data_IF_687735016064
#
_entry.id   IF_687735016064
#
_cell.length_a   1.000
_cell.length_b   1.000
_cell.length_c   1.000
_cell.angle_alpha   90.00
_cell.angle_beta   90.00
_cell.angle_gamma   90.00
#
_symmetry.space_group_name_H-M   'P 1'
#
loop_
_entity.id
_entity.type
_entity.pdbx_description
1 polymer ?
#
# COMPACT_ATOMS: atom_id res chain seq x y z
N UNK A 1 17.96 -22.78 7.62
CA UNK A 1 19.18 -22.16 8.30
C UNK A 1 19.06 -21.28 8.36
N UNK A 2 18.01 -20.18 8.51
CA UNK A 2 17.98 -18.65 8.69
C UNK A 2 19.15 -17.76 8.22
N UNK A 3 19.96 -18.21 6.83
CA UNK A 3 21.08 -17.70 6.26
C UNK A 3 20.91 -16.42 6.41
N UNK A 4 19.83 -15.40 6.00
CA UNK A 4 19.79 -14.10 6.02
C UNK A 4 19.14 -13.45 7.10
N UNK A 5 18.73 -13.78 8.13
CA UNK A 5 18.64 -13.77 9.76
C UNK A 5 19.58 -14.36 10.29
N UNK A 6 20.80 -14.18 10.82
CA UNK A 6 21.58 -14.12 11.77
C UNK A 6 21.00 -14.22 13.77
N UNK A 7 20.52 -13.24 13.64
CA UNK A 7 19.43 -13.37 14.84
C UNK A 7 18.68 -14.54 15.26
N UNK A 8 18.05 -15.16 14.13
CA UNK A 8 16.82 -16.39 14.17
C UNK A 8 15.88 -15.92 14.88
N UNK A 9 15.40 -14.76 14.82
CA UNK A 9 14.14 -14.31 15.43
C UNK A 9 13.24 -13.50 14.14
N UNK A 10 13.30 -13.62 13.04
CA UNK A 10 12.16 -12.76 12.11
C UNK A 10 11.36 -13.65 11.60
N UNK A 11 11.26 -15.21 11.39
CA UNK A 11 10.52 -16.18 11.34
C UNK A 11 9.18 -15.70 12.48
N UNK A 12 10.02 -16.29 13.77
CA UNK A 12 9.19 -16.24 14.87
C UNK A 12 8.19 -14.87 14.89
N UNK A 13 8.97 -13.44 14.73
CA UNK A 13 7.99 -12.13 14.88
C UNK A 13 7.13 -12.43 13.59
N UNK A 14 7.57 -12.29 12.71
CA UNK A 14 6.80 -12.23 11.62
C UNK A 14 5.71 -13.08 11.19
N UNK A 15 5.80 -14.75 11.65
CA UNK A 15 5.18 -15.97 11.90
C UNK A 15 3.62 -15.43 12.90
N UNK A 16 4.53 -14.62 13.92
CA UNK A 16 3.23 -14.62 15.12
C UNK A 16 2.92 -12.86 15.08
N UNK A 17 2.67 -12.12 13.90
CA UNK A 17 2.22 -11.11 13.40
C UNK A 17 1.03 -11.35 12.11
N UNK A 18 1.31 -12.72 11.54
CA UNK A 18 0.44 -13.08 10.34
C UNK A 18 -0.61 -13.92 11.46
N UNK A 19 -0.29 -14.83 12.06
CA UNK A 19 -1.21 -15.57 13.56
C UNK A 19 -1.98 -14.34 13.97
N UNK A 20 -1.63 -13.13 14.77
CA UNK A 20 -2.27 -12.16 14.90
C UNK A 20 -3.42 -11.35 14.25
N UNK A 21 -2.85 -11.35 12.37
CA UNK A 21 -3.46 -10.95 12.32
C UNK A 21 -4.85 -11.96 11.76
N UNK A 22 -4.91 -12.81 11.86
CA UNK A 22 -5.88 -14.36 11.23
C UNK A 22 -5.37 -14.87 10.52
N UNK A 23 -3.99 -15.01 9.13
CA UNK A 23 -3.51 -15.56 8.72
C UNK A 23 -3.02 -16.84 9.50
N UNK A 24 -3.30 -18.19 8.35
CA UNK A 24 -2.25 -19.29 9.42
C UNK A 24 -0.69 -19.01 9.07
N UNK A 25 -0.17 -19.63 9.88
CA UNK A 25 1.35 -19.43 9.76
C UNK A 25 1.80 -20.50 10.47
N UNK A 26 2.95 -21.08 10.18
CA UNK A 26 3.37 -22.13 11.17
C UNK A 26 4.48 -21.44 12.21
N UNK A 27 4.09 -22.27 13.08
CA UNK A 27 4.76 -22.34 14.77
C UNK A 27 5.98 -22.40 14.23
N UNK A 28 7.15 -21.18 15.32
CA UNK A 28 8.14 -21.77 15.33
C UNK A 28 9.23 -21.45 16.45
N UNK A 29 10.28 -22.07 16.32
CA UNK A 29 11.11 -21.75 17.94
C UNK A 29 12.38 -22.06 17.36
N UNK A 30 13.94 -22.21 18.18
CA UNK A 30 15.24 -22.11 17.98
C UNK A 30 15.50 -23.55 18.47
N UNK A 31 16.61 -24.24 17.80
CA UNK A 31 17.33 -25.97 18.56
C UNK A 31 18.58 -25.53 18.22
N UNK A 32 19.41 -26.34 18.92
CA UNK A 32 20.66 -26.47 18.86
C UNK A 32 20.87 -28.32 18.09
N UNK A 33 21.27 -28.29 17.44
CA UNK A 33 21.35 -29.53 16.36
C UNK A 33 22.55 -30.07 16.57
N UNK A 34 22.29 -31.66 16.70
CA UNK A 34 23.55 -32.47 16.63
C UNK A 34 23.09 -33.97 15.68
N UNK A 35 23.80 -34.09 15.26
CA UNK A 35 23.73 -35.58 14.50
C UNK A 35 24.94 -36.42 14.25
N UNK A 36 24.83 -37.86 14.95
CA UNK A 36 26.00 -38.41 15.00
C UNK A 36 26.91 -38.12 15.90
N UNK A 37 26.40 -37.41 17.06
CA UNK A 37 27.63 -36.62 18.18
C UNK A 37 28.40 -35.22 17.48
N UNK A 38 27.92 -35.12 16.28
CA UNK A 38 28.69 -33.65 15.59
C UNK A 38 27.35 -32.86 15.82
N UNK A 39 28.05 -31.69 16.06
CA UNK A 39 27.20 -30.29 16.70
C UNK A 39 27.73 -29.49 15.80
N UNK A 40 25.88 -29.43 14.64
CA UNK A 40 25.70 -29.07 13.10
C UNK A 40 25.16 -27.39 13.56
N UNK A 41 25.02 -26.68 15.02
CA UNK A 41 24.84 -25.40 15.35
C UNK A 41 23.51 -24.79 15.66
N UNK A 42 23.06 -23.76 15.82
CA UNK A 42 21.63 -23.38 16.30
C UNK A 42 20.85 -23.00 15.14
N UNK A 43 19.57 -23.00 15.01
CA UNK A 43 18.97 -23.19 13.91
C UNK A 43 17.37 -23.00 14.40
N UNK A 44 16.64 -22.12 13.11
CA UNK A 44 15.04 -22.12 13.31
C UNK A 44 14.49 -23.40 13.48
N UNK A 45 13.55 -23.77 14.15
CA UNK A 45 12.88 -25.12 14.23
C UNK A 45 11.42 -24.31 13.35
N UNK A 46 10.60 -24.87 12.50
CA UNK A 46 9.52 -24.21 11.32
C UNK A 46 8.54 -25.66 11.73
N UNK A 47 7.48 -25.05 12.34
CA UNK A 47 6.52 -26.35 12.01
C UNK A 47 6.08 -26.95 10.48
N UNK A 48 6.16 -28.04 9.87
CA UNK A 48 5.79 -28.50 8.60
C UNK A 48 4.41 -27.95 8.66
N UNK A 49 4.37 -28.31 7.13
CA UNK A 49 2.50 -28.02 6.58
C UNK A 49 2.30 -29.50 6.41
N UNK A 50 1.42 -30.14 7.29
CA UNK A 50 1.13 -31.09 7.50
C UNK A 50 -0.24 -31.06 7.78
N UNK A 51 -1.51 -32.17 7.98
CA UNK A 51 -2.40 -32.59 8.57
C UNK A 51 -2.57 -31.58 9.56
N UNK A 52 -1.99 -31.61 10.37
CA UNK A 52 -1.87 -31.20 12.06
C UNK A 52 -1.74 -29.92 11.70
N UNK A 53 -0.81 -29.24 11.34
CA UNK A 53 -0.64 -27.78 10.64
C UNK A 53 -2.37 -26.89 10.66
N UNK A 54 -2.63 -27.82 9.32
CA UNK A 54 -4.28 -28.01 8.81
C UNK A 54 -5.29 -27.60 9.53
N UNK A 55 -5.54 -28.55 10.58
CA UNK A 55 -6.54 -28.72 12.12
C UNK A 55 -6.59 -27.47 13.05
N UNK A 56 -5.20 -26.58 13.10
CA UNK A 56 -5.33 -25.93 13.87
C UNK A 56 -5.93 -24.60 13.31
N UNK A 57 -6.00 -24.46 11.75
CA UNK A 57 -6.89 -23.37 11.36
C UNK A 57 -8.31 -23.94 10.57
N UNK A 58 -8.49 -24.64 9.78
CA UNK A 58 -9.50 -25.27 9.36
C UNK A 58 -10.28 -26.60 9.65
N UNK A 59 -11.74 -26.53 9.41
CA UNK A 59 -12.79 -27.95 10.30
C UNK A 59 -12.11 -29.21 9.31
N UNK A 60 -11.66 -28.70 7.78
CA UNK A 60 -11.58 -30.33 7.50
C UNK A 60 -9.61 -29.72 6.73
N UNK A 61 -9.01 -30.80 6.34
CA UNK A 61 -7.88 -31.24 6.01
C UNK A 61 -6.93 -31.74 4.98
N UNK A 62 -8.17 -31.80 4.08
CA UNK A 62 -8.24 -32.88 2.89
C UNK A 62 -8.05 -31.89 1.85
N UNK A 63 -8.40 -30.73 2.26
CA UNK A 63 -8.13 -29.78 0.78
C UNK A 63 -6.84 -29.84 0.48
N UNK A 64 -6.57 -28.99 -0.71
CA UNK A 64 -5.30 -29.50 -1.58
C UNK A 64 -4.07 -28.05 -0.78
N UNK A 65 -3.38 -28.61 -0.93
CA UNK A 65 -2.53 -27.55 -0.27
C UNK A 65 -1.06 -27.71 -1.29
N UNK A 66 -1.04 -26.58 -1.63
CA UNK A 66 0.33 -26.26 -2.87
C UNK A 66 1.46 -25.46 -2.17
N UNK A 67 2.81 -25.55 -2.43
CA UNK A 67 3.78 -24.93 -2.48
C UNK A 67 3.94 -23.80 -3.59
N UNK A 68 4.35 -23.11 -3.27
CA UNK A 68 4.21 -21.61 -4.25
C UNK A 68 5.59 -22.04 -5.26
N UNK A 69 6.43 -22.38 -4.62
CA UNK A 69 8.27 -22.80 -5.37
C UNK A 69 8.51 -21.47 -5.47
N UNK A 70 9.80 -21.78 -6.84
CA UNK A 70 10.64 -19.83 -5.98
C UNK A 70 10.44 -19.39 -7.97
N UNK A 71 10.00 -17.74 -7.54
CA UNK A 71 9.19 -17.49 -8.37
C UNK A 71 8.31 -17.87 -9.35
N UNK A 72 7.32 -18.65 -8.84
CA UNK A 72 6.08 -19.06 -9.83
C UNK A 72 4.78 -18.38 -9.15
N UNK A 73 4.08 -18.30 -9.77
CA UNK A 73 2.06 -17.68 -9.78
C UNK A 73 1.30 -19.10 -10.20
N UNK A 74 0.30 -18.63 -9.49
CA UNK A 74 -1.04 -19.30 -9.35
C UNK A 74 -1.24 -20.43 -10.74
N UNK A 75 -0.71 -19.84 -11.88
CA UNK A 75 -0.82 -19.76 -13.34
C UNK A 75 0.43 -20.89 -13.54
N UNK A 76 1.49 -21.54 -12.40
CA UNK A 76 2.61 -22.21 -12.89
C UNK A 76 1.99 -23.35 -12.73
N UNK A 77 2.90 -24.42 -12.53
CA UNK A 77 2.81 -25.94 -12.04
C UNK A 77 3.26 -25.68 -10.76
N UNK A 78 2.38 -26.09 -9.34
CA UNK A 78 2.78 -25.51 -8.22
C UNK A 78 3.16 -27.21 -7.49
N UNK A 79 3.91 -27.38 -6.57
CA UNK A 79 4.38 -28.71 -6.32
C UNK A 79 3.14 -29.05 -5.22
N UNK A 80 2.26 -30.05 -5.61
CA UNK A 80 0.66 -30.15 -4.42
C UNK A 80 1.50 -31.25 -3.04
N UNK A 81 1.71 -30.84 -1.73
CA UNK A 81 2.04 -31.35 -1.10
C UNK A 81 1.35 -32.21 0.08
N UNK A 82 -0.31 -31.92 -0.05
CA UNK A 82 -1.49 -32.24 0.03
C UNK A 82 -2.32 -32.29 -0.69
N UNK A 83 -3.44 -33.30 -0.52
CA UNK A 83 -4.83 -33.45 -1.30
C UNK A 83 -5.30 -34.98 -1.41
N UNK A 84 -6.50 -35.59 -1.82
CA UNK A 84 -7.19 -36.35 -2.15
C UNK A 84 -6.71 -36.91 -3.22
N UNK A 85 -6.76 -36.27 -4.37
CA UNK A 85 -6.53 -36.42 -5.82
C UNK A 85 -4.77 -35.44 -6.32
N UNK A 86 -4.15 -36.35 -6.12
CA UNK A 86 -2.91 -35.99 -6.49
C UNK A 86 -2.77 -35.18 -8.05
N UNK A 87 -3.88 -35.26 -8.84
CA UNK A 87 -4.24 -34.85 -10.23
C UNK A 87 -4.84 -33.59 -10.01
N UNK A 88 -5.84 -33.81 -9.14
CA UNK A 88 -6.96 -32.44 -8.98
C UNK A 88 -6.22 -31.08 -8.52
N UNK A 89 -6.31 -29.99 -9.71
CA UNK A 89 -6.05 -28.88 -9.46
C UNK A 89 -6.98 -27.91 -10.06
N UNK A 90 -8.04 -28.27 -10.00
CA UNK A 90 -9.13 -27.38 -10.83
C UNK A 90 -9.34 -25.82 -9.82
N UNK A 91 -9.07 -26.31 -8.02
CA UNK A 91 -8.99 -25.23 -7.87
C UNK A 91 -8.14 -24.07 -8.04
N UNK A 92 -6.77 -24.14 -7.98
CA UNK A 92 -5.57 -23.49 -8.21
C UNK A 92 -6.06 -22.79 -9.57
N UNK A 93 -6.30 -23.71 -10.70
CA UNK A 93 -6.80 -22.89 -12.02
C UNK A 93 -8.12 -22.04 -11.76
N UNK A 94 -9.48 -22.18 -11.04
CA UNK A 94 -10.52 -21.62 -10.60
C UNK A 94 -10.23 -20.38 -10.49
N UNK A 95 -9.08 -20.51 -9.28
CA UNK A 95 -8.27 -18.83 -8.59
C UNK A 95 -7.72 -17.85 -9.59
N UNK A 96 -6.86 -18.95 -10.56
CA UNK A 96 -6.05 -18.33 -11.48
C UNK A 96 -7.14 -17.88 -12.76
N UNK A 97 -8.01 -18.09 -13.31
CA UNK A 97 -8.86 -17.79 -13.94
C UNK A 97 -9.65 -16.49 -13.67
N UNK A 98 -10.13 -16.80 -12.08
CA UNK A 98 -10.71 -15.60 -11.27
C UNK A 98 -9.79 -14.60 -11.46
N UNK A 99 -8.70 -14.76 -11.04
CA UNK A 99 -7.67 -13.21 -11.44
C UNK A 99 -7.20 -12.81 -12.28
N UNK A 100 -7.34 -12.96 -13.56
CA UNK A 100 -7.20 -12.72 -15.06
C UNK A 100 -8.54 -12.44 -15.89
N UNK A 101 -9.70 -12.72 -14.69
CA UNK A 101 -11.06 -11.92 -15.82
C UNK A 101 -10.53 -10.28 -16.02
N UNK A 102 -10.59 -9.89 -17.27
CA UNK A 102 -10.32 -8.61 -17.51
C UNK A 102 -11.71 -7.60 -17.16
N UNK A 103 -12.54 -7.68 -16.63
CA UNK A 103 -13.59 -6.92 -16.21
C UNK A 103 -13.31 -6.66 -14.65
N UNK A 104 -13.00 -5.30 -13.94
CA UNK A 104 -12.35 -5.34 -12.73
C UNK A 104 -13.41 -5.86 -11.82
N UNK A 105 -14.98 -5.29 -12.35
CA UNK A 105 -16.12 -5.72 -11.73
C UNK A 105 -16.68 -7.11 -11.68
N UNK A 106 -16.72 -8.10 -12.27
CA UNK A 106 -16.15 -9.36 -12.48
C UNK A 106 -15.13 -9.82 -11.73
N UNK A 107 -14.26 -9.91 -12.07
CA UNK A 107 -12.82 -10.19 -11.20
C UNK A 107 -13.05 -9.93 -9.93
N UNK A 108 -13.20 -9.25 -9.38
CA UNK A 108 -13.69 -8.82 -7.89
C UNK A 108 -15.01 -9.81 -7.41
N UNK A 109 -16.11 -10.08 -7.81
CA UNK A 109 -17.22 -10.90 -7.82
C UNK A 109 -16.31 -12.29 -7.99
N UNK A 110 -15.67 -12.78 -8.82
CA UNK A 110 -15.04 -14.02 -8.79
C UNK A 110 -14.34 -14.39 -7.86
N UNK A 111 -13.23 -13.53 -7.53
CA UNK A 111 -12.47 -13.80 -6.50
C UNK A 111 -12.40 -13.83 -5.15
N UNK A 112 -14.07 -13.00 -4.71
CA UNK A 112 -14.78 -13.13 -3.46
C UNK A 112 -15.22 -14.72 -3.16
N UNK A 113 -15.58 -15.16 -4.40
CA UNK A 113 -15.96 -16.94 -5.02
C UNK A 113 -14.76 -17.88 -4.14
N UNK A 114 -13.74 -17.62 -5.19
CA UNK A 114 -12.45 -18.32 -4.87
C UNK A 114 -11.38 -17.77 -3.66
N UNK A 115 -11.42 -16.97 -3.07
CA UNK A 115 -10.67 -16.65 -2.49
C UNK A 115 -11.02 -15.93 -1.08
N UNK A 116 -10.42 -16.55 -0.40
CA UNK A 116 -10.89 -16.02 1.48
C UNK A 116 -9.81 -14.48 1.07
N UNK A 117 -10.87 -13.67 0.83
CA UNK A 117 -10.68 -12.33 0.92
C UNK A 117 -10.39 -11.35 2.26
N UNK A 118 -10.35 -11.93 3.12
CA UNK A 118 -10.03 -11.15 4.40
C UNK A 118 -8.64 -11.45 4.83
N UNK A 119 -8.49 -12.43 4.71
CA UNK A 119 -6.93 -13.14 5.22
C UNK A 119 -6.32 -13.24 4.00
N UNK A 120 -6.82 -13.28 3.01
CA UNK A 120 -5.95 -12.18 1.89
C UNK A 120 -4.93 -11.10 1.80
N UNK A 121 -6.08 -9.97 2.03
CA UNK A 121 -5.63 -8.97 2.10
C UNK A 121 -4.56 -8.74 3.49
N UNK A 122 -4.90 -9.31 4.69
CA UNK A 122 -4.24 -9.34 5.44
C UNK A 122 -3.05 -9.66 5.79
N UNK A 123 -2.98 -10.99 4.51
CA UNK A 123 -1.25 -11.50 3.92
C UNK A 123 -0.77 -10.15 3.36
N UNK A 124 -1.44 -10.10 2.46
CA UNK A 124 -0.80 -8.81 1.43
C UNK A 124 -0.14 -7.52 2.46
N UNK A 125 -1.23 -6.61 3.17
CA UNK A 125 -1.15 -5.85 4.17
C UNK A 125 0.59 -6.05 4.95
N UNK A 126 0.63 -7.36 5.56
CA UNK A 126 1.81 -7.67 6.44
C UNK A 126 2.63 -8.01 5.84
N UNK A 127 2.68 -8.52 4.49
CA UNK A 127 4.05 -8.74 3.38
C UNK A 127 4.67 -7.22 3.28
N UNK A 128 3.68 -6.14 3.09
CA UNK A 128 4.13 -5.07 2.87
C UNK A 128 4.85 -4.70 4.25
N UNK A 129 3.81 -3.98 5.67
CA UNK A 129 4.67 -3.61 6.49
C UNK A 129 6.04 -4.20 6.54
N UNK A 130 5.98 -5.36 6.88
CA UNK A 130 7.19 -6.15 7.26
C UNK A 130 8.30 -5.92 6.38
N UNK A 131 8.05 -5.63 5.35
CA UNK A 131 8.95 -5.82 3.85
C UNK A 131 9.67 -7.33 3.71
N UNK A 132 8.76 -7.66 3.33
CA UNK A 132 8.71 -9.72 2.71
C UNK A 132 8.83 -9.06 1.50
N UNK A 133 9.92 -8.26 0.70
CA UNK A 133 10.31 -8.50 -0.70
C UNK A 133 10.31 -9.54 -1.30
N UNK A 134 10.72 -10.86 -0.64
CA UNK A 134 11.05 -11.82 -1.39
C UNK A 134 9.68 -12.69 -1.48
N UNK A 135 8.33 -12.40 -0.45
CA UNK A 135 7.22 -12.66 -0.31
C UNK A 135 6.15 -12.89 -1.62
N UNK A 136 5.02 -13.29 -2.13
CA UNK A 136 4.03 -13.56 -2.64
C UNK A 136 4.06 -12.32 -3.57
N UNK A 137 3.85 -11.47 -2.60
CA UNK A 137 2.82 -9.70 -3.55
C UNK A 137 4.40 -9.38 -4.49
N UNK A 138 5.18 -9.31 -4.07
CA UNK A 138 6.60 -8.59 -4.62
C UNK A 138 7.47 -9.61 -5.85
N UNK A 139 7.53 -11.09 -5.30
CA UNK A 139 8.65 -11.69 -5.83
C UNK A 139 7.57 -12.71 -6.21
N UNK A 140 6.93 -13.42 -5.67
CA UNK A 140 6.21 -14.62 -6.40
C UNK A 140 6.60 -15.69 -5.63
N UNK A 141 7.22 -15.78 -4.60
CA UNK A 141 8.01 -16.28 -3.68
C UNK A 141 7.47 -16.98 -2.20
N UNK A 142 8.05 -18.45 -1.42
CA UNK A 142 7.69 -17.83 0.37
C UNK A 142 6.27 -17.98 0.28
N UNK A 143 5.60 -18.25 -0.50
CA UNK A 143 4.01 -18.56 0.06
C UNK A 143 3.59 -20.07 0.00
N UNK A 144 2.49 -20.44 0.08
CA UNK A 144 2.16 -21.69 0.20
C UNK A 144 0.52 -21.36 -0.11
N UNK A 145 -0.56 -21.83 -0.75
CA UNK A 145 -1.82 -22.11 -0.73
C UNK A 145 -2.93 -23.29 -0.59
N UNK A 146 -3.21 -23.56 -0.08
CA UNK A 146 -4.41 -24.36 0.88
C UNK A 146 -6.08 -23.91 0.21
N UNK A 147 -6.71 -24.76 0.02
CA UNK A 147 -7.92 -24.72 -0.89
C UNK A 147 -8.66 -25.53 0.53
N UNK A 148 -9.65 -24.49 1.53
CA UNK A 148 -10.53 -25.05 2.39
C UNK A 148 -11.50 -25.77 1.50
N UNK A 149 -12.43 -26.97 1.76
CA UNK A 149 -13.43 -27.35 1.41
C UNK A 149 -14.60 -27.13 2.18
N UNK A 150 -14.22 -26.50 3.40
CA UNK A 150 -15.62 -25.77 4.20
C UNK A 150 -16.27 -24.41 3.16
N UNK A 151 -15.25 -23.90 3.03
CA UNK A 151 -16.12 -22.80 1.90
C UNK A 151 -15.71 -22.62 0.84
N UNK A 152 -14.93 -23.44 0.49
CA UNK A 152 -14.59 -23.92 -1.27
C UNK A 152 -13.76 -22.34 -1.66
N UNK A 153 -12.22 -21.78 -0.99
CA UNK A 153 -12.00 -20.55 -1.15
C UNK A 153 -10.43 -21.19 -0.92
N UNK A 154 -9.67 -20.03 -1.52
CA UNK A 154 -7.98 -20.66 -1.48
C UNK A 154 -7.78 -19.65 -0.43
N UNK A 155 -6.71 -20.14 0.33
CA UNK A 155 -6.22 -19.84 1.68
C UNK A 155 -4.57 -19.39 1.70
N UNK A 156 -4.00 -17.77 1.33
CA UNK A 156 -2.29 -18.12 1.35
C UNK A 156 -2.01 -17.78 2.80
N UNK A 157 -0.80 -18.36 2.66
CA UNK A 157 0.20 -19.00 3.97
C UNK A 157 1.21 -18.25 3.52
N UNK A 158 1.96 -17.62 4.80
CA UNK A 158 3.60 -17.52 4.30
C UNK A 158 4.31 -18.13 4.73
N UNK A 159 5.68 -17.86 4.29
CA UNK A 159 6.84 -19.22 4.82
C UNK A 159 8.35 -18.28 4.68
N UNK A 160 9.02 -18.41 4.76
CA UNK A 160 10.18 -18.45 4.51
C UNK A 160 10.66 -16.91 4.92
N UNK A 161 10.83 -16.08 5.83
CA UNK A 161 10.66 -15.00 6.20
C UNK A 161 12.01 -14.65 7.29
N UNK A 162 12.99 -15.47 6.83
CA UNK A 162 14.45 -14.42 7.56
C UNK A 162 14.88 -13.57 6.14
N UNK A 163 14.17 -12.87 5.43
CA UNK A 163 15.00 -11.74 4.81
C UNK A 163 13.78 -10.07 5.17
N UNK A 164 13.49 -10.14 6.54
CA UNK A 164 12.51 -9.49 6.97
C UNK A 164 12.79 -7.98 7.53
N UNK A 165 12.25 -6.99 7.32
CA UNK A 165 12.45 -5.64 7.47
C UNK A 165 13.56 -5.05 6.89
N UNK A 166 14.17 -5.19 6.03
CA UNK A 166 15.54 -4.73 4.75
C UNK A 166 15.48 -3.05 4.35
N UNK A 167 14.22 -2.88 4.32
CA UNK A 167 14.17 -1.59 3.61
C UNK A 167 13.55 -0.51 4.54
N UNK A 168 13.76 0.26 5.53
CA UNK A 168 13.08 1.36 6.33
C UNK A 168 12.07 2.13 5.60
N UNK A 169 12.62 2.34 4.23
CA UNK A 169 12.03 3.51 3.51
C UNK A 169 11.04 2.86 2.54
N UNK A 170 11.37 1.48 2.11
CA UNK A 170 10.42 0.76 1.26
C UNK A 170 9.02 1.12 1.28
N UNK A 171 8.35 1.10 0.03
CA UNK A 171 7.16 2.11 -0.36
C UNK A 171 5.73 1.32 0.49
N UNK A 172 4.58 1.84 0.72
CA UNK A 172 3.46 1.07 1.83
C UNK A 172 3.02 0.75 -0.09
N UNK A 173 3.08 0.97 -1.07
CA UNK A 173 2.93 0.71 -2.56
C UNK A 173 4.30 0.06 -3.61
N UNK A 174 4.71 -0.68 -3.24
CA UNK A 174 5.30 -1.64 -4.08
C UNK A 174 5.14 -2.11 -5.19
N UNK A 175 5.91 -2.17 -6.41
CA UNK A 175 5.34 -2.91 -7.11
C UNK A 175 4.98 -4.38 -6.97
N UNK A 176 3.75 -4.78 -7.63
CA UNK A 176 2.78 -5.47 -7.36
C UNK A 176 2.86 -6.77 -8.32
N UNK A 177 3.99 -8.26 -8.35
CA UNK A 177 4.03 -9.11 -9.30
C UNK A 177 3.32 -10.29 -9.40
N UNK A 178 2.75 -10.56 -7.95
CA UNK A 178 2.04 -11.52 -7.74
C UNK A 178 0.18 -11.49 -8.45
N UNK A 179 0.00 -12.43 -9.06
CA UNK A 179 -1.15 -12.29 -10.19
C UNK A 179 -2.35 -12.37 -8.97
N UNK A 180 -2.73 -12.84 -8.08
CA UNK A 180 -3.43 -12.60 -7.50
C UNK A 180 -3.90 -11.39 -6.82
N UNK A 181 -2.52 -10.94 -5.75
CA UNK A 181 -2.37 -9.73 -5.19
C UNK A 181 -2.49 -8.76 -6.36
N UNK A 182 -2.29 -8.59 -7.31
CA UNK A 182 -2.54 -7.42 -8.46
C UNK A 182 -3.68 -7.51 -8.72
N UNK A 183 -4.13 -8.47 -9.15
CA UNK A 183 -5.72 -9.00 -9.98
C UNK A 183 -6.40 -8.01 -8.70
N UNK A 184 -6.80 -8.51 -6.79
CA UNK A 184 -7.34 -7.70 -5.90
C UNK A 184 -7.08 -6.36 -5.97
N UNK A 185 -5.58 -5.59 -6.37
CA UNK A 185 -5.36 -4.34 -5.32
C UNK A 185 -5.74 -3.86 -6.78
N UNK A 186 -6.22 -4.04 -8.22
CA UNK A 186 -6.27 -3.05 -8.99
C UNK A 186 -7.54 -3.19 -9.11
N UNK A 187 -8.74 -3.81 -8.11
CA UNK A 187 -10.09 -3.43 -8.18
C UNK A 187 -10.23 -2.48 -7.08
N UNK A 188 -11.57 -1.44 -7.03
CA UNK A 188 -11.67 -0.62 -6.22
C UNK A 188 -11.90 -0.93 -4.75
N UNK A 189 -12.07 -2.29 -5.00
CA UNK A 189 -12.84 -2.74 -3.66
C UNK A 189 -11.77 -3.53 -2.90
N UNK A 190 -10.58 -4.19 -3.64
CA UNK A 190 -9.54 -4.72 -3.14
C UNK A 190 -8.58 -3.68 -2.39
N UNK A 191 -8.44 -2.31 -3.42
CA UNK A 191 -7.66 -1.41 -2.80
C UNK A 191 -8.05 -0.49 -1.66
N UNK A 192 -9.34 -0.52 -1.62
CA UNK A 192 -9.62 0.41 -0.07
C UNK A 192 -9.83 -0.90 0.72
N UNK A 193 -9.74 -1.63 0.76
CA UNK A 193 -10.24 -2.82 1.59
C UNK A 193 -8.29 -2.96 2.12
N UNK A 194 -7.22 -3.39 1.08
CA UNK A 194 -6.05 -3.40 1.54
C UNK A 194 -5.25 -1.87 2.28
N UNK A 195 -5.91 -0.81 1.87
CA UNK A 195 -5.19 0.36 2.57
C UNK A 195 -6.10 0.28 3.65
N UNK A 196 -7.37 0.67 4.46
CA UNK A 196 -7.74 0.13 5.30
C UNK A 196 -7.01 -0.62 5.90
N UNK A 197 -6.96 -1.70 5.74
CA UNK A 197 -6.42 -2.70 6.26
C UNK A 197 -4.76 -3.18 6.97
N UNK A 198 -4.08 -2.40 5.98
CA UNK A 198 -2.70 -1.97 6.30
C UNK A 198 -2.47 -0.84 7.57
N UNK A 199 -3.62 -0.12 7.52
CA UNK A 199 -3.40 1.53 8.48
C UNK A 199 -4.01 0.12 10.17
N UNK A 200 -5.26 -0.46 9.67
CA UNK A 200 -5.22 -1.20 10.94
C UNK A 200 -4.32 -1.85 11.79
N UNK A 201 -3.67 -2.68 10.78
CA UNK A 201 -2.59 -3.81 10.88
C UNK A 201 -1.40 -3.30 11.69
N UNK A 202 -1.12 -1.83 10.88
CA UNK A 202 0.25 -1.29 11.74
C UNK A 202 -0.21 -0.73 12.69
N UNK A 203 -1.61 0.00 13.33
CA UNK A 203 -1.80 0.11 14.34
C UNK A 203 -1.96 -1.01 15.70
N UNK A 204 -2.17 -2.29 14.88
CA UNK A 204 -3.23 -3.30 15.97
C UNK A 204 -1.89 -4.23 16.16
N UNK A 205 -0.85 -4.69 15.06
CA UNK A 205 -0.44 -5.34 15.19
C UNK A 205 1.30 -5.32 14.73
N UNK A 206 1.61 -4.25 14.61
CA UNK A 206 2.84 -3.96 14.17
C UNK A 206 3.35 -2.98 15.50
N UNK A 207 3.23 -3.42 16.54
CA UNK A 207 3.23 -2.79 17.90
C UNK A 207 4.43 -3.11 18.50
N UNK A 208 5.48 -1.57 18.09
CA UNK A 208 6.45 -1.66 17.96
C UNK A 208 7.03 -2.19 19.60
N UNK A 209 6.97 -1.49 20.77
CA UNK A 209 7.36 -1.63 21.84
C UNK A 209 6.81 -3.57 22.07
N UNK A 210 6.00 -4.20 21.63
CA UNK A 210 5.50 -5.51 21.54
C UNK A 210 6.37 -6.30 21.15
N UNK A 211 6.99 -5.79 19.49
CA UNK A 211 7.87 -6.66 18.73
C UNK A 211 9.13 -6.54 19.39
N UNK A 212 9.74 -5.56 19.72
CA UNK A 212 11.02 -4.93 20.21
C UNK A 212 11.12 -5.69 21.40
N UNK A 213 10.32 -5.40 22.15
CA UNK A 213 10.29 -6.55 23.13
C UNK A 213 10.26 -8.83 23.43
N UNK A 214 9.81 -8.50 22.31
CA UNK A 214 10.30 -10.16 21.65
C UNK A 214 11.08 -10.54 21.17
N UNK A 215 11.86 -9.83 20.43
CA UNK A 215 13.22 -9.70 20.01
C UNK A 215 13.62 -10.24 21.47
N UNK A 216 14.21 -9.26 22.50
CA UNK A 216 14.56 -9.32 23.59
C UNK A 216 14.50 -10.53 24.32
N UNK A 217 13.29 -10.90 24.53
CA UNK A 217 13.14 -12.06 25.22
C UNK A 217 13.56 -13.43 24.42
N UNK A 218 13.24 -13.55 22.99
CA UNK A 218 14.08 -14.25 22.05
C UNK A 218 15.60 -14.26 22.33
N UNK A 219 16.19 -13.49 22.76
CA UNK A 219 17.82 -13.16 22.96
C UNK A 219 18.49 -13.90 24.32
N UNK A 220 17.19 -13.50 25.27
CA UNK A 220 17.47 -13.98 26.67
C UNK A 220 17.53 -15.54 26.70
N UNK A 221 16.50 -15.96 26.25
CA UNK A 221 16.19 -17.47 25.73
C UNK A 221 17.07 -17.70 25.11
N UNK A 222 17.90 -17.56 23.63
CA UNK A 222 18.92 -18.10 22.98
C UNK A 222 19.83 -18.07 23.28
N UNK A 223 20.83 -17.11 23.88
CA UNK A 223 21.80 -16.25 23.79
C UNK A 223 22.92 -18.02 24.88
N UNK A 224 22.13 -18.32 25.86
CA UNK A 224 22.86 -19.09 26.69
C UNK A 224 23.30 -20.58 25.60
N UNK A 225 22.56 -21.33 24.86
CA UNK A 225 22.94 -22.17 23.77
C UNK A 225 23.96 -21.89 22.53
N UNK A 226 23.90 -20.86 22.22
CA UNK A 226 24.63 -20.15 21.10
C UNK A 226 26.07 -19.90 21.95
N UNK A 227 26.21 -19.34 23.49
CA UNK A 227 27.25 -19.00 23.89
C UNK A 227 28.54 -20.14 23.84
N UNK A 228 27.72 -21.12 24.21
CA UNK A 228 28.18 -23.09 23.88
C UNK A 228 28.37 -23.39 22.89
N UNK A 229 28.51 -22.50 21.68
CA UNK A 229 29.29 -22.90 20.58
C UNK A 229 30.17 -22.24 20.51
N UNK A 230 30.56 -21.00 21.07
CA UNK A 230 31.75 -20.03 21.03
C UNK A 230 31.38 -18.46 21.46
N UNK A 231 32.42 -17.80 22.11
CA UNK A 231 32.37 -16.32 22.60
C UNK A 231 32.47 -15.48 20.89
N UNK A 232 32.90 -15.57 19.99
CA UNK A 232 32.51 -15.30 18.59
C UNK A 232 30.99 -15.29 18.06
N UNK A 233 30.69 -16.70 18.39
CA UNK A 233 29.16 -16.71 18.24
C UNK A 233 28.01 -16.30 18.65
N UNK A 234 28.64 -15.71 20.37
CA UNK A 234 27.26 -15.06 21.44
C UNK A 234 27.76 -13.72 20.84
N UNK A 235 28.95 -13.16 20.06
CA UNK A 235 28.68 -11.28 19.76
C UNK A 235 28.33 -11.02 18.57
N UNK A 236 28.25 -12.31 17.78
CA UNK A 236 28.20 -11.81 16.50
C UNK A 236 26.02 -12.16 16.47
N UNK A 237 26.02 -13.27 17.49
CA UNK A 237 24.54 -13.20 17.61
C UNK A 237 23.74 -11.82 18.42
N UNK A 238 24.89 -11.04 19.44
CA UNK A 238 24.17 -10.23 19.90
C UNK A 238 23.80 -8.82 18.96
N UNK A 239 25.27 -8.64 18.55
CA UNK A 239 25.27 -7.86 17.23
C UNK A 239 23.95 -7.77 15.93
N UNK A 240 23.75 -9.09 15.38
CA UNK A 240 22.53 -9.28 15.34
C UNK A 240 20.99 -9.07 15.32
N UNK A 241 20.92 -9.21 17.24
CA UNK A 241 20.06 -8.91 17.67
C UNK A 241 19.94 -7.65 17.48
N UNK A 242 21.00 -6.47 18.04
CA UNK A 242 20.52 -5.37 17.82
C UNK A 242 19.90 -4.87 16.23
N UNK A 243 20.80 -5.02 15.50
CA UNK A 243 20.59 -5.18 13.92
C UNK A 243 18.79 -5.00 13.50
N UNK A 244 18.38 -6.58 14.33
CA UNK A 244 17.24 -6.67 13.57
C UNK A 244 16.06 -5.57 14.54
N UNK A 245 16.58 -5.37 15.71
CA UNK A 245 15.82 -4.62 16.34
C UNK A 245 16.06 -2.85 15.57
N UNK A 246 17.14 -2.54 15.30
CA UNK A 246 16.77 -1.49 14.89
C UNK A 246 16.22 -1.55 13.83
N UNK A 247 16.21 -2.00 12.56
CA UNK A 247 15.23 -2.94 11.28
C UNK A 247 14.26 -2.49 11.43
N UNK A 248 13.45 -3.40 12.79
CA UNK A 248 12.37 -3.25 12.82
C UNK A 248 11.72 -1.73 13.59
N UNK A 249 12.34 -1.05 13.91
CA UNK A 249 12.01 0.29 14.69
C UNK A 249 12.20 1.55 13.16
N UNK A 250 13.31 1.38 12.58
CA UNK A 250 13.20 2.25 11.24
C UNK A 250 12.05 1.91 10.09
N UNK A 251 11.96 0.54 9.71
CA UNK A 251 10.94 0.04 9.12
C UNK A 251 9.74 0.57 9.33
N UNK A 252 9.34 0.49 11.14
CA UNK A 252 8.45 0.95 11.26
C UNK A 252 7.80 3.24 11.61
N UNK A 253 9.05 2.95 11.39
CA UNK A 253 9.18 4.86 11.62
C UNK A 253 8.65 5.67 10.11
N UNK A 254 9.25 4.92 9.11
CA UNK A 254 9.10 4.67 7.69
C UNK A 254 7.54 4.52 6.79
N UNK A 255 7.21 3.65 7.45
CA UNK A 255 5.82 2.91 7.48
C UNK A 255 5.00 3.97 8.47
N UNK A 256 5.09 4.84 8.94
CA UNK A 256 4.93 5.43 9.91
C UNK A 256 4.21 7.50 9.12
N UNK A 257 5.89 7.53 8.75
CA UNK A 257 5.92 8.38 8.21
C UNK A 257 5.25 8.69 6.41
N UNK A 258 5.21 6.98 6.05
CA UNK A 258 4.13 7.21 4.43
C UNK A 258 2.86 7.01 4.61
N UNK A 259 2.28 6.72 5.97
CA UNK A 259 0.95 6.72 6.19
C UNK A 259 0.53 8.20 6.91
N UNK A 260 1.36 8.84 7.41
CA UNK A 260 0.99 10.55 7.53
C UNK A 260 0.75 11.63 6.00
N UNK A 261 1.82 10.88 5.40
CA UNK A 261 2.00 11.36 4.12
C UNK A 261 0.77 11.24 3.13
N UNK A 262 0.04 9.98 3.25
CA UNK A 262 -0.82 9.64 2.30
C UNK A 262 -2.30 10.82 2.27
N UNK A 263 -2.48 11.90 0.95
CA UNK A 263 -3.50 12.18 1.16
C UNK A 263 -4.81 11.69 1.82
N UNK A 264 -5.66 12.46 2.73
CA UNK A 264 -6.71 11.69 3.07
C UNK A 264 -7.73 11.75 1.27
N UNK A 265 -8.49 10.03 1.68
CA UNK A 265 -9.42 9.68 0.95
C UNK A 265 -10.29 10.55 1.08
N UNK A 266 -10.90 11.41 -0.25
CA UNK A 266 -11.94 11.75 -0.59
C UNK A 266 -13.04 11.50 -0.54
N UNK A 267 -13.92 11.74 0.62
CA UNK A 267 -15.31 11.65 1.10
C UNK A 267 -16.41 12.36 0.24
N UNK A 268 -17.09 11.37 -0.70
CA UNK A 268 -17.99 12.11 -1.51
C UNK A 268 -18.90 11.69 -1.12
N UNK A 269 -19.85 12.85 -0.73
CA UNK A 269 -21.66 13.10 0.03
C UNK A 269 -22.53 12.93 -2.06
N UNK A 270 -22.88 11.60 -2.26
CA UNK A 270 -23.47 11.46 -3.43
C UNK A 270 -22.24 11.57 -4.91
N UNK A 271 -22.73 11.90 -5.54
CA UNK A 271 -21.22 12.32 -6.28
C UNK A 271 -20.40 13.40 -6.24
N UNK A 272 -20.50 13.98 -5.35
CA UNK A 272 -19.68 15.42 -4.63
C UNK A 272 -19.37 15.41 -4.33
N UNK A 273 -17.80 15.80 -3.70
CA UNK A 273 -16.84 16.06 -2.86
C UNK A 273 -16.42 17.21 -2.62
N UNK A 274 -15.51 17.77 -1.39
CA UNK A 274 -14.89 18.89 -0.85
C UNK A 274 -13.57 18.66 -0.76
N UNK A 275 -12.35 19.43 -1.50
CA UNK A 275 -10.92 19.03 -1.18
C UNK A 275 -10.43 19.58 -0.11
N UNK A 276 -10.14 19.80 0.63
CA UNK A 276 -8.94 20.18 1.92
C UNK A 276 -7.40 19.90 1.68
N UNK A 277 -7.00 20.91 2.54
CA UNK A 277 -5.51 21.17 2.27
C UNK A 277 -5.23 21.95 1.36
N UNK A 278 -5.24 22.90 0.75
CA UNK A 278 -5.11 23.72 -0.03
C UNK A 278 -3.86 24.54 0.30
N UNK A 279 -2.72 24.60 -0.52
CA UNK A 279 -1.16 24.62 -0.30
C UNK A 279 -0.69 25.83 -1.51
N UNK A 280 0.36 26.85 -1.05
CA UNK A 280 0.45 27.38 -1.94
C UNK A 280 1.62 26.33 -3.34
N UNK A 281 1.96 27.17 -4.19
CA UNK A 281 3.15 27.06 -5.19
C UNK A 281 3.07 28.22 -6.25
N UNK A 282 4.11 29.08 -5.76
CA UNK A 282 4.52 29.82 -6.57
C UNK A 282 6.03 30.30 -6.64
N UNK A 283 6.58 31.49 -7.71
CA UNK A 283 7.96 32.12 -7.35
C UNK A 283 7.41 33.38 -6.52
N UNK A 284 7.86 33.45 -5.28
CA UNK A 284 7.57 34.66 -4.95
C UNK A 284 7.88 36.05 -5.13
N UNK A 285 8.62 35.80 -5.60
CA UNK A 285 9.28 37.00 -6.78
C UNK A 285 8.00 37.93 -7.91
N UNK A 286 7.42 36.36 -8.31
CA UNK A 286 6.33 36.07 -9.83
C UNK A 286 4.54 36.65 -9.19
N UNK A 287 4.40 36.27 -7.75
CA UNK A 287 3.38 36.47 -7.81
C UNK A 287 3.16 36.68 -6.26
N UNK A 288 2.06 36.78 -5.52
CA UNK A 288 1.70 37.24 -4.38
C UNK A 288 0.29 35.85 -4.25
N UNK A 289 0.35 35.22 -2.92
CA UNK A 289 -0.57 34.00 -2.78
C UNK A 289 -1.17 34.77 -1.35
N UNK A 290 -2.19 34.70 -1.35
CA UNK A 290 -2.89 34.71 0.48
C UNK A 290 -4.30 33.93 0.51
N UNK A 291 -4.79 34.07 1.63
CA UNK A 291 -6.24 33.75 1.75
C UNK A 291 -7.25 35.24 2.42
N UNK A 292 -7.72 35.16 1.58
CA UNK A 292 -8.27 36.65 1.79
C UNK A 292 -9.90 36.35 2.48
N UNK A 293 -10.66 37.07 2.52
CA UNK A 293 -11.99 37.22 3.30
C UNK A 293 -13.31 37.91 2.66
N UNK A 294 -14.00 38.11 2.42
CA UNK A 294 -15.44 38.72 1.66
C UNK A 294 -15.85 38.44 2.21
N UNK A 295 -16.69 39.05 3.15
CA UNK A 295 -18.42 39.09 4.05
C UNK A 295 -18.21 37.69 4.61
N UNK A 296 -17.26 37.21 5.20
CA UNK A 296 -17.37 35.78 5.70
C UNK A 296 -17.04 34.49 4.62
N UNK A 297 -16.95 35.02 3.50
CA UNK A 297 -16.50 33.79 1.93
C UNK A 297 -14.77 34.18 2.14
N UNK A 298 -14.58 32.49 2.77
CA UNK A 298 -12.91 32.22 2.44
C UNK A 298 -12.87 32.65 1.17
N UNK A 299 -11.61 32.88 0.52
CA UNK A 299 -11.16 32.57 -0.88
C UNK A 299 -9.49 32.18 -1.11
N UNK A 300 -9.36 31.39 -2.08
CA UNK A 300 -7.97 31.45 -2.60
C UNK A 300 -7.50 32.93 -3.92
N UNK A 301 -6.21 33.32 -3.05
CA UNK A 301 -6.30 35.03 -4.13
C UNK A 301 -5.12 34.30 -4.48
N UNK A 302 -4.86 35.15 -5.48
CA UNK A 302 -3.25 35.20 -6.69
C UNK A 302 -3.61 36.74 -7.26
N UNK A 303 -2.30 36.97 -6.64
CA UNK A 303 -2.38 38.35 -7.46
C UNK A 303 -0.77 38.24 -8.07
N UNK A 304 -0.46 39.00 -9.92
CA UNK A 304 0.34 38.72 -10.36
C UNK A 304 0.97 40.02 -10.32
N UNK A 305 2.71 39.27 -9.91
CA UNK A 305 3.99 40.21 -10.36
C UNK A 305 5.20 40.48 -11.26
N UNK A 306 4.28 40.78 -11.94
CA UNK A 306 5.03 40.22 -13.77
C UNK A 306 4.56 38.88 -13.90
N UNK A 307 5.64 38.13 -14.87
CA UNK A 307 5.37 37.09 -15.19
C UNK A 307 5.46 36.17 -14.79
N UNK A 308 3.70 35.60 -13.80
CA UNK A 308 3.08 35.25 -12.53
C UNK A 308 3.25 33.70 -13.47
N UNK A 309 3.30 32.28 -12.96
CA UNK A 309 2.46 31.28 -12.84
C UNK A 309 2.50 30.82 -11.20
N UNK A 310 1.44 30.77 -11.36
CA UNK A 310 1.51 30.52 -9.28
C UNK A 310 -0.12 30.08 -9.32
N UNK A 311 0.00 29.04 -8.63
CA UNK A 311 -1.35 28.30 -7.84
C UNK A 311 -1.54 27.71 -6.58
N UNK A 312 -2.86 27.86 -6.47
CA UNK A 312 -3.71 26.82 -4.93
C UNK A 312 -3.38 25.51 -5.61
N UNK A 313 -2.96 24.53 -4.46
CA UNK A 313 -2.42 23.08 -5.19
C UNK A 313 -3.76 22.53 -3.68
N UNK A 314 -4.45 21.31 -3.91
CA UNK A 314 -5.18 20.40 -3.46
C UNK A 314 -4.30 18.99 -3.62
N UNK A 315 -4.11 17.93 -3.07
CA UNK A 315 -3.58 16.57 -3.58
C UNK A 315 -4.76 15.62 -2.40
N UNK A 316 -5.91 15.03 -3.44
CA UNK A 316 -6.37 13.97 -3.60
C UNK A 316 -6.10 12.66 -3.61
N UNK A 317 -6.90 10.99 -3.36
CA UNK A 317 -6.58 10.32 -3.64
C UNK A 317 -8.60 9.95 -4.28
N UNK A 318 -8.07 9.34 -5.91
CA UNK A 318 -9.32 9.33 -6.22
C UNK A 318 -9.29 8.23 -6.89
N UNK A 319 -10.70 7.06 -6.70
CA UNK A 319 -10.97 5.85 -7.21
C UNK A 319 -10.67 5.83 -9.30
N UNK A 320 -10.54 5.01 -9.75
CA UNK A 320 -10.74 5.40 -10.99
C UNK A 320 -12.16 5.43 -11.86
N UNK A 321 -11.76 6.33 -12.80
CA UNK A 321 -13.19 6.98 -12.99
C UNK A 321 -13.15 8.62 -13.41
N UNK A 322 -14.65 8.96 -13.86
CA UNK A 322 -14.26 10.49 -14.76
C UNK A 322 -14.71 11.42 -13.44
N UNK A 323 -13.81 11.76 -13.90
CA UNK A 323 -14.54 13.46 -12.61
C UNK A 323 -14.35 15.01 -13.54
N UNK A 324 -14.93 15.92 -12.81
CA UNK A 324 -14.60 17.13 -13.20
C UNK A 324 -15.04 18.13 -12.12
N UNK A 325 -13.58 18.22 -11.92
CA UNK A 325 -13.03 19.78 -10.87
C UNK A 325 -13.98 21.21 -11.23
N UNK A 326 -15.16 21.76 -10.29
CA UNK A 326 -15.27 22.70 -10.84
C UNK A 326 -15.36 23.63 -9.57
N UNK A 327 -15.37 25.28 -9.92
CA UNK A 327 -15.64 26.19 -8.95
C UNK A 327 -15.70 27.22 -9.34
N UNK A 328 -16.22 28.80 -8.41
CA UNK A 328 -16.44 29.90 -8.83
C UNK A 328 -14.92 31.03 -8.73
N UNK A 329 -14.64 31.49 -9.90
CA UNK A 329 -13.70 32.63 -9.42
C UNK A 329 -14.18 33.97 -10.33
N UNK A 330 -13.65 34.67 -9.65
CA UNK A 330 -13.40 36.10 -10.60
C UNK A 330 -12.10 36.27 -10.47
N UNK A 331 -11.61 37.41 -11.27
CA UNK A 331 -10.97 38.72 -11.88
C UNK A 331 -10.50 40.02 -11.79
N UNK A 332 -9.85 40.50 -11.75
CA UNK A 332 -9.37 41.99 -12.07
C UNK A 332 -8.43 42.17 -13.52
N UNK A 333 -8.49 43.00 -14.09
CA UNK A 333 -6.66 43.04 -14.98
C UNK A 333 -5.97 42.22 -15.34
N UNK A 334 -6.89 40.53 -15.58
CA UNK A 334 -5.79 39.48 -16.15
C UNK A 334 -5.30 39.65 -17.46
N UNK A 335 -3.96 39.64 -17.76
CA UNK A 335 -3.42 39.97 -19.06
C UNK A 335 -2.60 38.47 -18.73
N UNK A 336 -2.99 37.44 -19.64
CA UNK A 336 -2.71 35.86 -20.16
C UNK A 336 -0.55 36.58 -20.23
N UNK A 337 -0.24 35.55 -19.88
CA UNK A 337 1.12 34.96 -20.22
C UNK A 337 1.17 34.52 -21.92
N UNK A 338 2.61 35.33 -22.64
CA UNK A 338 2.38 34.44 -24.03
C UNK A 338 2.92 32.90 -23.96
N UNK A 339 3.12 31.92 -23.04
CA UNK A 339 3.54 30.61 -22.99
C UNK A 339 2.77 29.55 -23.55
N UNK A 340 1.17 29.44 -23.66
CA UNK A 340 0.09 28.83 -23.80
C UNK A 340 0.02 27.31 -23.65
N UNK A 341 1.25 26.74 -22.79
CA UNK A 341 1.40 25.27 -22.52
C UNK A 341 0.84 24.70 -21.51
N UNK A 342 -0.02 25.27 -20.73
CA UNK A 342 -0.96 24.56 -20.05
C UNK A 342 -2.51 25.52 -19.88
N UNK A 343 -2.43 26.58 -20.20
CA UNK A 343 -3.39 27.28 -20.39
C UNK A 343 -3.23 29.29 -20.41
N UNK A 344 -4.22 30.02 -20.55
CA UNK A 344 -4.12 31.28 -20.38
C UNK A 344 -5.04 31.80 -19.12
N UNK A 345 -4.46 32.89 -18.22
CA UNK A 345 -5.20 33.65 -17.55
C UNK A 345 -5.04 32.70 -16.26
N UNK A 346 -6.51 32.95 -15.24
CA UNK A 346 -7.12 32.28 -14.46
C UNK A 346 -7.53 31.17 -14.76
N UNK A 347 -7.69 30.00 -14.04
CA UNK A 347 -8.19 28.77 -14.14
C UNK A 347 -8.29 27.63 -13.17
N UNK A 348 -9.07 26.30 -13.32
CA UNK A 348 -8.86 25.25 -13.02
C UNK A 348 -8.25 24.00 -13.38
N UNK A 349 -7.75 22.95 -13.22
CA UNK A 349 -7.27 22.07 -13.83
C UNK A 349 -6.63 21.00 -12.87
N UNK A 350 -5.74 19.95 -13.04
CA UNK A 350 -5.10 18.85 -12.57
C UNK A 350 -3.38 19.44 -12.79
N UNK A 351 -3.05 18.39 -12.30
CA UNK A 351 -0.75 18.99 -12.25
C UNK A 351 -0.86 18.00 -13.45
N UNK A 352 0.18 17.97 -14.56
CA UNK A 352 0.52 16.97 -15.48
C UNK A 352 -0.40 16.70 -16.73
N UNK A 353 -1.10 17.89 -16.81
CA UNK A 353 -2.13 18.37 -18.14
C UNK A 353 -1.05 18.23 -19.07
N UNK A 354 -1.43 17.49 -20.29
CA UNK A 354 -0.45 17.52 -21.45
C UNK A 354 -1.34 18.77 -22.71
N UNK A 355 -2.54 18.79 -22.66
CA UNK A 355 -3.17 19.81 -23.65
C UNK A 355 -3.23 20.71 -22.35
N UNK A 356 -3.59 22.16 -22.91
CA UNK A 356 -4.00 23.52 -22.33
C UNK A 356 -5.59 23.48 -21.81
N UNK A 357 -5.69 24.08 -20.78
CA UNK A 357 -7.06 24.10 -20.09
C UNK A 357 -7.58 24.76 -20.91
N UNK A 358 -9.30 24.61 -21.34
CA UNK A 358 -10.10 25.32 -21.66
C UNK A 358 -10.71 26.79 -21.22
N UNK A 359 -10.76 26.68 -19.80
CA UNK A 359 -11.57 27.38 -19.14
C UNK A 359 -10.30 28.39 -18.76
N UNK A 360 -10.94 29.62 -18.83
CA UNK A 360 -10.31 30.92 -17.97
C UNK A 360 -10.83 31.83 -18.02
N UNK A 361 -10.08 32.49 -17.16
CA UNK A 361 -10.47 33.94 -17.03
C UNK A 361 -9.49 35.16 -17.45
N UNK A 362 -9.78 36.17 -18.27
CA UNK A 362 -8.68 37.10 -18.52
C UNK A 362 -9.60 38.33 -18.19
N UNK A 363 -8.70 39.47 -18.53
CA UNK A 363 -9.13 40.85 -17.96
C UNK A 363 -10.35 41.03 -17.13
N UNK A 364 -11.32 41.79 -16.49
CA UNK A 364 -12.27 41.99 -15.55
C UNK A 364 -13.04 40.82 -15.70
N UNK A 365 -13.28 40.09 -14.99
CA UNK A 365 -14.43 38.96 -14.94
C UNK A 365 -15.23 38.83 -13.81
N UNK A 366 -16.49 38.62 -13.80
CA UNK A 366 -17.16 38.72 -12.50
C UNK A 366 -17.08 37.35 -12.11
N UNK A 367 -17.83 37.03 -11.13
CA UNK A 367 -17.80 35.83 -10.10
C UNK A 367 -18.51 34.50 -11.56
N UNK A 368 -17.49 33.62 -12.06
CA UNK A 368 -18.26 32.74 -13.16
C UNK A 368 -17.62 31.24 -12.32
N UNK A 369 -18.20 30.66 -13.02
CA UNK A 369 -18.08 28.98 -12.88
C UNK A 369 -16.71 28.79 -13.46
N UNK A 370 -16.03 27.95 -13.29
CA UNK A 370 -14.75 27.56 -13.95
C UNK A 370 -15.12 25.66 -13.95
N UNK A 371 -14.71 24.76 -14.85
CA UNK A 371 -14.78 23.62 -15.10
C UNK A 371 -13.36 22.33 -15.41
N UNK A 372 -13.04 21.63 -15.43
CA UNK A 372 -12.05 20.67 -15.88
C UNK A 372 -12.48 19.35 -15.40
N UNK A 373 -12.71 18.89 -16.80
CA UNK A 373 -12.87 17.23 -16.63
C UNK A 373 -11.68 16.69 -16.90
N UNK A 374 -11.45 15.51 -16.40
CA UNK A 374 -10.54 14.59 -16.47
C UNK A 374 -10.73 13.14 -15.62
N UNK A 375 -9.92 11.84 -16.62
CA UNK A 375 -10.24 10.66 -16.12
C UNK A 375 -8.99 9.93 -15.36
N UNK A 376 -9.11 9.53 -14.17
CA UNK A 376 -8.17 8.70 -13.33
C UNK A 376 -7.81 7.13 -13.93
N UNK A 377 -6.72 6.56 -14.03
CA UNK A 377 -7.12 5.62 -14.52
C UNK A 377 -7.14 4.60 -13.07
N UNK A 378 -7.82 3.49 -13.34
CA UNK A 378 -8.19 2.55 -11.85
C UNK A 378 -6.49 2.21 -11.88
N UNK A 379 -6.62 1.47 -10.16
CA UNK A 379 -7.88 1.16 -9.10
C UNK A 379 -7.92 2.79 -8.49
N UNK A 380 -7.03 3.24 -7.96
CA UNK A 380 -6.67 4.51 -7.50
C UNK A 380 -5.52 5.09 -7.40
N UNK A 381 -5.40 6.74 -7.99
CA UNK A 381 -4.40 7.39 -8.13
C UNK A 381 -4.28 8.49 -7.41
N UNK A 382 -3.22 9.24 -6.63
CA UNK A 382 -2.98 10.38 -6.34
C UNK A 382 -3.20 11.56 -7.58
N UNK A 383 -3.99 12.30 -7.26
CA UNK A 383 -4.59 13.58 -8.22
C UNK A 383 -4.17 14.78 -7.54
N UNK A 384 -3.87 15.76 -7.68
CA UNK A 384 -3.47 17.22 -7.59
C UNK A 384 -3.99 18.40 -8.52
N UNK A 385 -5.23 18.54 -7.78
CA UNK A 385 -6.29 19.78 -8.04
C UNK A 385 -5.37 20.90 -7.96
N UNK A 386 -5.53 22.39 -8.90
CA UNK A 386 -4.47 23.18 -9.44
C UNK A 386 -5.87 24.35 -9.46
N UNK A 387 -5.68 25.47 -8.85
CA UNK A 387 -6.40 26.80 -9.42
C UNK A 387 -5.32 27.67 -9.57
N UNK A 388 -4.74 28.21 -10.72
CA UNK A 388 -4.00 28.73 -11.22
C UNK A 388 -4.20 29.90 -11.61
N UNK A 389 -2.89 30.95 -11.44
CA UNK A 389 -3.12 32.41 -12.38
C UNK A 389 -1.68 31.94 -13.48
N UNK A 390 -2.08 32.46 -14.65
CA UNK A 390 -1.13 32.64 -15.62
C UNK A 390 -1.25 33.88 -16.18
N UNK A 391 -0.76 34.70 -15.79
CA UNK A 391 -0.24 36.44 -16.27
C UNK A 391 0.75 36.73 -15.81
N UNK A 392 0.84 38.65 -16.54
CA UNK A 392 1.68 39.50 -16.45
C UNK A 392 1.30 40.77 -15.76
N UNK A 393 0.09 40.64 -15.16
CA UNK A 393 -0.80 41.67 -14.40
C UNK A 393 -2.02 41.23 -14.12
N UNK A 394 -2.78 41.13 -13.41
CA UNK A 394 -3.89 41.24 -12.58
C UNK A 394 -4.00 40.06 -11.39
N UNK A 395 -5.38 39.76 -11.24
CA UNK A 395 -5.74 39.64 -9.51
C UNK A 395 -6.75 38.31 -10.08
N UNK A 396 -6.78 37.00 -9.91
CA UNK A 396 -7.46 36.21 -9.01
C UNK A 396 -8.12 35.90 -7.78
N UNK A 397 -9.24 35.58 -7.66
CA UNK A 397 -9.96 35.10 -6.31
C UNK A 397 -10.77 33.98 -6.86
N UNK A 398 -10.87 32.86 -6.18
CA UNK A 398 -11.15 31.49 -5.98
C UNK A 398 -12.22 31.47 -4.76
N UNK A 399 -13.32 30.97 -4.99
CA UNK A 399 -14.11 30.62 -4.18
C UNK A 399 -14.13 29.05 -3.11
N UNK A 400 -13.26 29.77 -2.10
CA UNK A 400 -12.72 28.21 -1.70
C UNK A 400 -14.04 27.36 -1.34
N UNK A 401 -15.16 27.44 -0.88
CA UNK A 401 -16.22 26.97 -0.99
C UNK A 401 -17.28 26.21 -1.38
N UNK A 402 -16.87 27.17 -3.12
CA UNK A 402 -17.08 26.43 -4.33
C UNK A 402 -16.54 25.24 -4.93
N UNK A 403 -15.44 25.19 -4.48
CA UNK A 403 -14.21 24.11 -5.09
C UNK A 403 -14.63 22.87 -4.64
N UNK A 404 -15.14 22.39 -5.71
CA UNK A 404 -15.68 20.68 -5.56
C UNK A 404 -15.19 19.96 -6.46
N UNK A 405 -15.25 18.34 -6.19
CA UNK A 405 -14.69 17.08 -7.59
C UNK A 405 -16.78 16.56 -7.49
N UNK A 406 -16.69 16.67 -8.76
CA UNK A 406 -17.93 15.98 -8.84
C UNK A 406 -17.75 14.30 -10.25
N UNK A 407 -18.05 13.23 -9.23
CA UNK A 407 -17.68 12.14 -9.98
C UNK A 407 -18.50 12.00 -10.70
N UNK A 408 -18.57 12.13 -12.38
CA UNK A 408 -19.14 11.61 -13.78
C UNK A 408 -19.75 10.42 -13.91
N UNK A 409 -20.78 9.99 -14.38
CA UNK A 409 -21.42 9.07 -14.10
C UNK A 409 -20.92 8.27 -15.45
#
# INVERSE_FOLDING_TARGET
>A
NSVQDPSYSTENICGGMFHSAGVPAPRVTNARVWLNGSDLGFYVLIEGFTRDFLGRYFKHTRGNLYDGGFLKDVTDTLDKESGDDSKDESDLKALASAAQEPDPSKRWERLNKALDMDRFISFLALEVLVWDWDGYLMNRNNYRIYHDPSNDRMVFIPHGMDQMFWDANGSIRPNINGLVANAVIQTPEGNRQYRQRLTELFRDVYRLDVLTNRVEQLRARNRPAIAEIGPDAARDYDNAVVLVRDRIVQRWTGVRNQLEAEPSTLKFSGSVAKPTGWHEQSDPAAAGLDRADDNGKAMLHIGARGNCSASWRAKVMLEGGRYRFEGLARCTHVTPTNDGQKGEGAGLRISGITQPRANRLTGDSPWKKLEFEFEVAPPLNSVELVCELRATEGEVWFDADSLVLVRLK
#
